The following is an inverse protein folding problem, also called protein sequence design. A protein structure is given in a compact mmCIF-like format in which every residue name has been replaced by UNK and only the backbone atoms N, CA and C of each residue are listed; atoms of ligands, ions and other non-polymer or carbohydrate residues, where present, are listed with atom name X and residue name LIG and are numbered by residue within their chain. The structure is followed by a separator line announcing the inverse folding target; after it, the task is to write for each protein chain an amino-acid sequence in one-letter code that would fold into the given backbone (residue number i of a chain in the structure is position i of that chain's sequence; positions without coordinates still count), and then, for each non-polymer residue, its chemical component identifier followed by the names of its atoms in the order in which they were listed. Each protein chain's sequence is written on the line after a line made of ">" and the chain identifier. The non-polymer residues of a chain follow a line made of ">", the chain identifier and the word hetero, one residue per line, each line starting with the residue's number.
data_IF_868520836168
#
_entry.id   IF_868520836168
#
_cell.length_a   1.000
_cell.length_b   1.000
_cell.length_c   1.000
_cell.angle_alpha   90.00
_cell.angle_beta   90.00
_cell.angle_gamma   90.00
#
_symmetry.space_group_name_H-M   'P 1'
#
loop_
_entity.id
_entity.type
_entity.pdbx_description
1 polymer ?
#
# COMPACT_ATOMS: atom_id res chain seq x y z
N UNK A 1 3.90 16.79 6.21
CA UNK A 1 4.63 15.49 6.54
C UNK A 1 4.23 15.54 8.47
N UNK A 2 3.38 16.25 9.01
CA UNK A 2 3.15 15.94 10.29
C UNK A 2 1.83 14.54 9.99
N UNK A 3 1.11 14.98 9.10
CA UNK A 3 -0.61 14.27 8.79
C UNK A 3 -0.58 13.11 8.79
N UNK A 4 0.76 12.02 8.43
CA UNK A 4 0.92 10.48 8.13
C UNK A 4 0.85 10.04 9.81
N UNK A 5 1.89 10.38 10.44
CA UNK A 5 2.78 10.35 11.82
C UNK A 5 1.30 11.04 12.66
N UNK A 6 0.74 11.79 12.64
CA UNK A 6 -0.49 12.24 13.73
C UNK A 6 -1.53 10.79 13.20
N UNK A 7 -1.98 10.63 11.89
CA UNK A 7 -2.62 9.18 11.50
C UNK A 7 -2.00 7.87 12.31
N UNK A 8 -1.08 7.79 12.35
CA UNK A 8 -0.56 6.90 12.58
C UNK A 8 -0.86 6.52 14.25
N UNK A 9 -0.59 7.06 14.88
CA UNK A 9 -0.76 8.07 16.34
C UNK A 9 -2.38 7.59 16.65
N UNK A 10 -2.82 8.04 15.99
CA UNK A 10 -4.61 8.58 16.67
C UNK A 10 -5.15 6.73 15.97
N UNK A 11 -4.44 5.97 15.17
CA UNK A 11 -4.49 4.40 15.40
C UNK A 11 -4.36 3.93 16.10
N UNK A 12 -2.91 4.09 17.18
CA UNK A 12 -2.33 3.16 18.11
C UNK A 12 -2.77 3.55 18.96
N UNK A 13 -3.50 4.39 19.28
CA UNK A 13 -4.35 5.08 20.55
C UNK A 13 -5.91 4.67 20.76
N UNK A 14 -5.97 4.30 19.14
CA UNK A 14 -7.68 3.48 18.89
C UNK A 14 -7.26 1.88 19.23
N UNK A 15 -6.39 1.48 19.35
CA UNK A 15 -6.41 -0.18 19.15
C UNK A 15 -6.00 -0.39 20.42
N UNK A 16 -5.67 0.49 21.06
CA UNK A 16 -5.20 0.60 22.62
C UNK A 16 -6.36 0.28 23.58
N UNK A 17 -7.11 1.22 23.12
CA UNK A 17 -8.67 1.51 23.26
C UNK A 17 -9.22 0.57 23.44
N UNK A 18 -9.57 0.05 21.91
CA UNK A 18 -10.42 -1.58 21.93
C UNK A 18 -9.57 -2.63 22.36
N UNK A 19 -8.42 -2.59 22.86
CA UNK A 19 -7.32 -3.51 23.77
C UNK A 19 -8.16 -3.69 25.16
N UNK A 20 -8.42 -2.56 25.78
CA UNK A 20 -7.99 -2.37 27.22
C UNK A 20 -9.83 -2.70 27.16
N UNK A 21 -11.13 -2.32 26.48
CA UNK A 21 -12.37 -2.66 26.03
C UNK A 21 -12.61 -3.91 26.11
N UNK A 22 -11.95 -4.60 25.02
CA UNK A 22 -11.91 -6.10 24.99
C UNK A 22 -11.51 -6.92 26.19
N UNK A 23 -10.49 -6.51 26.62
CA UNK A 23 -9.97 -7.29 27.77
C UNK A 23 -11.26 -7.23 29.05
N UNK A 24 -11.73 -6.25 29.22
CA UNK A 24 -12.86 -5.93 30.06
C UNK A 24 -13.73 -7.12 29.87
N UNK A 25 -14.22 -6.57 28.64
CA UNK A 25 -15.21 -7.88 28.49
C UNK A 25 -15.33 -9.09 28.48
N UNK A 26 -14.25 -9.98 28.41
CA UNK A 26 -13.51 -10.89 28.89
C UNK A 26 -13.28 -11.33 29.56
N UNK A 27 -13.26 -10.19 30.84
CA UNK A 27 -12.83 -10.80 31.92
C UNK A 27 -13.97 -10.45 33.09
N UNK A 28 -14.98 -9.75 32.82
CA UNK A 28 -16.23 -9.42 33.36
C UNK A 28 -17.04 -10.45 32.18
N UNK A 29 -16.99 -11.44 31.36
CA UNK A 29 -17.68 -12.69 30.47
C UNK A 29 -17.90 -13.63 31.66
N UNK A 30 -19.17 -14.22 32.06
CA UNK A 30 -19.13 -15.05 32.69
C UNK A 30 -19.25 -16.26 32.17
N UNK A 31 -18.59 -17.27 32.33
CA UNK A 31 -17.92 -17.96 31.56
C UNK A 31 -19.00 -19.26 31.17
N UNK A 32 -20.24 -19.30 32.12
CA UNK A 32 -21.17 -20.17 31.96
C UNK A 32 -21.91 -20.02 30.90
N UNK A 33 -22.34 -19.26 30.27
CA UNK A 33 -22.82 -18.46 28.82
C UNK A 33 -22.05 -20.33 28.27
N UNK A 34 -23.23 -20.75 27.14
CA UNK A 34 -22.40 -21.13 25.99
C UNK A 34 -22.50 -21.12 24.73
N UNK A 35 -22.22 -19.40 24.87
CA UNK A 35 -22.31 -18.91 23.57
C UNK A 35 -21.30 -18.35 22.75
N UNK A 36 -21.35 -18.59 21.39
CA UNK A 36 -19.79 -18.09 20.44
C UNK A 36 -19.41 -16.82 20.48
N UNK A 37 -19.78 -15.59 21.85
CA UNK A 37 -19.47 -14.82 22.19
C UNK A 37 -18.53 -14.47 22.88
N UNK A 38 -17.45 -15.44 23.37
CA UNK A 38 -16.50 -15.49 24.23
C UNK A 38 -15.08 -15.91 23.17
N UNK A 39 -15.77 -16.71 22.45
CA UNK A 39 -15.05 -17.08 21.27
C UNK A 39 -14.36 -15.91 20.02
N UNK A 40 -15.75 -15.19 20.26
CA UNK A 40 -15.74 -13.88 19.25
C UNK A 40 -14.88 -12.95 19.97
N UNK A 41 -14.69 -12.61 21.10
CA UNK A 41 -14.11 -11.16 22.11
C UNK A 41 -12.88 -12.21 21.82
N UNK A 42 -12.22 -13.43 21.93
CA UNK A 42 -10.98 -13.73 22.05
C UNK A 42 -10.06 -13.59 20.55
N UNK A 43 -11.30 -13.65 19.38
CA UNK A 43 -10.54 -13.64 18.44
C UNK A 43 -10.35 -12.22 17.91
N UNK A 44 -11.32 -11.11 18.26
CA UNK A 44 -10.86 -10.09 18.06
C UNK A 44 -9.64 -9.36 19.03
N UNK A 45 -9.59 -9.99 20.37
CA UNK A 45 -8.37 -9.98 21.05
C UNK A 45 -6.80 -10.00 20.30
N UNK A 46 -7.23 -11.38 20.00
CA UNK A 46 -6.10 -11.52 19.00
C UNK A 46 -5.73 -10.69 17.63
N UNK A 47 -6.47 -10.75 17.22
CA UNK A 47 -6.40 -9.29 16.15
C UNK A 47 -5.80 -8.18 16.32
N UNK A 48 -6.27 -7.85 17.21
CA UNK A 48 -5.70 -6.40 18.09
C UNK A 48 -4.83 -6.84 18.56
N UNK A 49 -3.91 -7.69 19.28
CA UNK A 49 -2.55 -8.20 19.57
C UNK A 49 -1.74 -7.76 18.48
N UNK A 50 -2.04 -8.76 17.33
CA UNK A 50 -1.17 -8.68 16.19
C UNK A 50 -1.07 -7.41 15.79
N UNK A 51 -2.40 -7.11 15.25
CA UNK A 51 -2.11 -5.30 15.08
C UNK A 51 -1.15 -4.55 15.38
N UNK A 52 -1.36 -4.48 16.57
CA UNK A 52 -0.43 -3.57 17.65
C UNK A 52 1.01 -4.04 17.38
N UNK A 53 1.32 -5.29 16.84
CA UNK A 53 2.49 -6.34 16.71
C UNK A 53 2.82 -5.46 15.50
N UNK A 54 2.53 -5.12 14.41
CA UNK A 54 2.53 -4.81 12.85
C UNK A 54 2.65 -3.52 12.49
N UNK A 55 2.11 -2.75 13.32
CA UNK A 55 2.34 -1.29 13.21
C UNK A 55 3.37 -0.35 13.03
N UNK A 56 4.16 -0.88 14.59
CA UNK A 56 5.60 -0.37 14.33
C UNK A 56 6.80 -0.75 13.55
N UNK A 57 6.10 -2.45 13.17
CA UNK A 57 7.72 -2.71 11.91
C UNK A 57 7.12 -2.01 10.94
N UNK A 58 5.86 -1.64 10.18
CA UNK A 58 5.71 -1.10 9.08
C UNK A 58 5.79 0.74 9.55
N UNK A 59 5.75 0.85 10.19
CA UNK A 59 6.45 2.36 10.21
C UNK A 59 7.89 2.75 10.41
N UNK A 60 8.63 1.68 10.95
CA UNK A 60 9.80 1.18 11.07
C UNK A 60 10.28 1.01 9.10
N UNK A 61 9.49 0.36 8.55
CA UNK A 61 9.86 -0.03 7.36
C UNK A 61 9.91 1.51 6.38
N UNK A 62 8.94 2.23 6.63
CA UNK A 62 8.56 3.48 5.94
C UNK A 62 9.14 4.42 6.00
N UNK A 63 10.07 4.36 7.23
CA UNK A 63 11.10 5.64 7.25
C UNK A 63 12.36 5.22 6.87
N UNK A 64 12.77 3.86 6.80
CA UNK A 64 13.60 3.70 5.97
C UNK A 64 14.02 3.33 4.47
N UNK A 65 12.21 3.49 4.07
CA UNK A 65 12.57 3.99 2.93
C UNK A 65 12.40 5.26 2.21
N UNK A 66 12.12 6.11 3.38
CA UNK A 66 12.20 7.46 2.91
C UNK A 66 13.75 7.83 3.13
N UNK A 67 14.46 7.33 4.08
CA UNK A 67 15.64 7.48 4.16
C UNK A 67 16.73 6.88 2.49
N UNK A 68 16.10 5.86 2.07
CA UNK A 68 16.32 5.61 1.03
C UNK A 68 16.25 6.03 -0.19
N UNK A 69 15.34 7.02 -0.41
CA UNK A 69 14.60 8.08 -1.39
C UNK A 69 15.62 9.31 -1.06
N UNK A 70 15.86 9.54 0.06
CA UNK A 70 16.51 10.92 0.23
C UNK A 70 17.71 10.64 0.01
N UNK A 71 18.47 9.82 0.05
CA UNK A 71 19.76 8.82 -0.69
C UNK A 71 20.15 8.90 -2.08
N UNK A 72 19.04 8.31 -2.35
CA UNK A 72 18.92 8.19 -3.70
C UNK A 72 18.85 9.74 -4.61
N UNK A 73 18.06 10.34 -4.31
CA UNK A 73 17.91 12.34 -4.67
C UNK A 73 19.08 12.27 -4.40
N UNK A 74 19.92 12.36 -3.33
CA UNK A 74 21.26 13.09 -3.07
C UNK A 74 22.33 12.64 -4.09
N UNK A 75 22.32 11.37 -4.52
CA UNK A 75 23.20 10.85 -5.61
C UNK A 75 22.47 11.07 -6.89
N UNK A 76 21.74 11.61 -7.45
CA UNK A 76 20.84 11.85 -8.49
C UNK A 76 21.66 13.48 -8.69
N UNK A 77 21.44 14.13 -7.81
CA UNK A 77 22.30 15.48 -7.61
C UNK A 77 23.82 15.81 -7.94
N UNK A 78 24.42 14.95 -7.20
CA UNK A 78 25.68 14.45 -7.34
C UNK A 78 25.95 14.04 -8.95
N UNK A 79 25.49 13.14 -9.14
CA UNK A 79 25.44 12.83 -11.00
C UNK A 79 25.54 13.88 -11.85
N UNK A 80 24.06 14.84 -12.07
CA UNK A 80 23.69 16.02 -12.29
C UNK A 80 24.67 17.15 -12.55
N UNK A 81 25.45 17.07 -11.37
CA UNK A 81 26.31 18.22 -10.95
C UNK A 81 27.38 17.49 -11.66
N UNK A 82 28.07 16.00 -11.56
CA UNK A 82 29.00 15.72 -12.61
C UNK A 82 28.98 16.27 -14.01
N UNK A 83 27.80 15.78 -14.74
CA UNK A 83 27.13 15.51 -15.81
C UNK A 83 27.52 17.44 -16.61
N UNK A 84 27.31 18.42 -15.47
CA UNK A 84 27.55 19.69 -15.88
C UNK A 84 28.75 19.75 -16.01
N UNK A 85 29.78 19.38 -15.26
CA UNK A 85 31.14 19.97 -14.91
C UNK A 85 32.18 18.87 -16.12
N UNK A 86 31.33 17.84 -16.44
CA UNK A 86 31.83 17.24 -17.62
C UNK A 86 31.87 17.85 -19.61
N UNK A 87 30.88 19.31 -18.94
CA UNK A 87 30.37 19.38 -20.29
C UNK A 87 29.00 19.10 -21.10
N UNK A 88 28.12 17.70 -20.15
CA UNK A 88 27.23 17.15 -21.20
C UNK A 88 26.00 18.11 -20.98
N UNK A 89 26.17 18.77 -21.81
CA UNK A 89 24.37 19.05 -22.12
C UNK A 89 23.73 18.25 -22.33
N UNK A 90 22.48 18.20 -21.78
CA UNK A 90 21.61 17.11 -21.87
C UNK A 90 20.84 17.85 -23.36
N UNK A 91 21.29 16.72 -24.36
CA UNK A 91 20.84 17.14 -25.84
C UNK A 91 19.27 17.44 -25.57
N UNK A 92 18.90 18.65 -25.66
CA UNK A 92 17.51 18.60 -25.97
C UNK A 92 17.16 17.72 -27.13
N UNK A 93 16.22 16.92 -26.86
CA UNK A 93 15.49 15.98 -28.40
C UNK A 93 14.78 17.03 -28.92
N UNK A 94 15.13 18.16 -29.41
CA UNK A 94 14.51 18.53 -30.39
C UNK A 94 14.34 17.93 -32.04
N UNK A 95 13.50 17.62 -32.64
CA UNK A 95 13.25 16.95 -33.87
C UNK A 95 12.15 16.36 -33.11
N UNK A 96 10.80 16.25 -34.01
CA UNK A 96 10.47 17.46 -34.60
C UNK A 96 8.97 17.56 -34.82
N UNK A 97 8.32 18.17 -34.91
CA UNK A 97 6.97 18.65 -35.71
C UNK A 97 7.03 18.45 -37.07
N UNK A 98 5.98 16.69 -37.56
CA UNK A 98 6.09 16.64 -38.97
C UNK A 98 4.54 16.62 -39.03
N UNK A 99 3.85 17.35 -39.24
CA UNK A 99 2.36 17.79 -39.42
C UNK A 99 2.46 17.16 -41.18
N UNK A 100 2.04 16.04 -41.72
CA UNK A 100 1.31 15.84 -42.83
C UNK A 100 -0.22 15.67 -42.55
N UNK A 101 -0.85 16.73 -42.60
CA UNK A 101 -2.23 16.93 -43.08
C UNK A 101 -2.90 15.24 -43.33
N UNK A 102 -3.48 14.68 -43.14
CA UNK A 102 -3.92 13.29 -43.90
C UNK A 102 -5.26 12.76 -42.59
N UNK A 103 -6.22 13.37 -42.55
CA UNK A 103 -7.59 12.54 -42.47
C UNK A 103 -7.55 11.08 -41.48
N UNK A 104 -8.26 11.34 -40.51
CA UNK A 104 -9.21 10.08 -39.88
C UNK A 104 -8.80 8.91 -39.00
N UNK A 105 -9.75 8.26 -37.91
CA UNK A 105 -9.94 8.71 -36.71
C UNK A 105 -9.67 7.75 -35.49
N UNK A 106 -10.19 8.33 -34.31
CA UNK A 106 -10.41 7.75 -32.79
C UNK A 106 -9.55 6.82 -32.71
N UNK A 107 -9.47 6.07 -31.52
CA UNK A 107 -9.67 6.48 -30.25
C UNK A 107 -8.45 6.17 -28.81
N UNK A 108 -8.49 6.94 -28.41
CA UNK A 108 -7.66 6.02 -27.33
C UNK A 108 -7.74 5.63 -26.44
N UNK A 109 -7.27 4.88 -25.66
CA UNK A 109 -7.06 3.93 -24.00
C UNK A 109 -5.78 3.37 -23.75
N UNK A 110 -4.90 4.66 -23.02
CA UNK A 110 -4.04 4.11 -21.96
C UNK A 110 -4.21 2.91 -21.38
N UNK A 111 -4.12 1.76 -21.40
CA UNK A 111 -4.49 0.64 -19.89
C UNK A 111 -3.18 0.58 -19.38
N UNK A 112 -4.04 1.54 -18.19
CA UNK A 112 -2.96 0.96 -16.68
C UNK A 112 -2.78 -0.09 -16.04
N UNK A 113 -1.65 -0.70 -15.61
CA UNK A 113 -1.18 -1.56 -15.94
C UNK A 113 -1.96 -2.80 -14.59
N UNK A 114 -2.84 -1.82 -14.22
CA UNK A 114 -4.12 -2.75 -13.30
C UNK A 114 -4.97 -3.20 -13.69
N UNK A 115 -5.10 -3.51 -15.05
CA UNK A 115 -6.16 -4.29 -15.66
C UNK A 115 -5.45 -5.73 -15.89
N UNK A 116 -4.55 -6.41 -16.52
CA UNK A 116 -3.80 -7.57 -17.29
C UNK A 116 -3.53 -8.48 -15.56
N UNK A 117 -4.12 -7.82 -14.39
CA UNK A 117 -3.87 -8.47 -13.39
C UNK A 117 -5.42 -9.49 -12.91
N UNK A 118 -5.77 -8.53 -13.41
CA UNK A 118 -7.61 -9.18 -13.04
C UNK A 118 -8.53 -10.51 -14.14
N UNK A 119 -7.52 -10.63 -14.95
CA UNK A 119 -7.75 -11.51 -16.18
C UNK A 119 -6.88 -12.81 -15.66
N UNK A 120 -6.35 -13.34 -15.27
CA UNK A 120 -5.97 -14.04 -14.94
C UNK A 120 -6.12 -15.55 -13.75
N UNK A 121 -7.28 -14.74 -12.81
CA UNK A 121 -7.97 -16.08 -12.11
C UNK A 121 -9.49 -15.93 -11.78
N UNK A 122 -10.33 -15.92 -13.11
CA UNK A 122 -11.51 -16.36 -13.33
C UNK A 122 -11.24 -17.59 -14.40
N UNK A 123 -10.50 -18.53 -14.29
CA UNK A 123 -11.16 -20.12 -15.46
C UNK A 123 -10.80 -21.36 -13.87
N UNK A 124 -11.34 -21.70 -13.28
CA UNK A 124 -12.25 -22.84 -13.32
C UNK A 124 -13.37 -23.08 -12.29
N UNK A 125 -14.37 -22.53 -12.94
CA UNK A 125 -15.94 -23.28 -12.49
C UNK A 125 -16.41 -24.07 -13.26
N UNK A 126 -16.66 -25.78 -12.93
CA UNK A 126 -17.69 -26.33 -13.75
C UNK A 126 -17.58 -27.17 -15.09
N UNK A 127 -17.13 -28.63 -14.67
CA UNK A 127 -17.22 -29.18 -15.28
C UNK A 127 -18.05 -30.62 -14.94
N UNK A 128 -19.31 -30.48 -14.68
CA UNK A 128 -20.43 -31.10 -15.16
C UNK A 128 -20.73 -31.88 -15.98
N UNK A 129 -20.12 -32.92 -16.25
CA UNK A 129 -21.30 -34.17 -17.14
C UNK A 129 -20.73 -35.66 -16.35
N UNK A 130 -21.98 -36.55 -16.11
CA UNK A 130 -22.63 -37.80 -16.87
C UNK A 130 -21.64 -38.57 -16.67
N UNK A 131 -22.14 -39.96 -15.51
CA UNK A 131 -22.84 -40.93 -15.90
C UNK A 131 -23.40 -41.49 -14.82
#
# INVERSE_FOLDING_TARGET
>A
MSNLMDIFRDIEDQIDDLQRDTKFCLNNYDYHHKNNEYEILKKIQNILEESASDGPEFQMNLEQMKETIQVAQRKCLEVDEIIKDLGITKSANDGGSHNPTGNSPTTGHSRSFIEEQLQNNNHDENKENIR
#
